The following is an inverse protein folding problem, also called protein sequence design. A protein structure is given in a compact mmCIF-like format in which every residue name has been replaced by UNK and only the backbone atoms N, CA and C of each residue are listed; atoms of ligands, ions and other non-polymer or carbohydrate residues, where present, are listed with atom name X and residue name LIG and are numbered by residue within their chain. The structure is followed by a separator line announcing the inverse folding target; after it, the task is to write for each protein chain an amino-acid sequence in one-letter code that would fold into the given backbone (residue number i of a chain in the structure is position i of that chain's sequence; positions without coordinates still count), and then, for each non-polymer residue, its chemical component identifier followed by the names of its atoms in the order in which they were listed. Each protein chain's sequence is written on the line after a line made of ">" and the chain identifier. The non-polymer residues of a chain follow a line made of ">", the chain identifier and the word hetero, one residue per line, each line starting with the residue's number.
data_IF_433160703300
#
_entry.id   IF_433160703300
#
_cell.length_a   1.000
_cell.length_b   1.000
_cell.length_c   1.000
_cell.angle_alpha   90.00
_cell.angle_beta   90.00
_cell.angle_gamma   90.00
#
_symmetry.space_group_name_H-M   'P 1'
#
loop_
_entity.id
_entity.type
_entity.pdbx_description
1 polymer ?
#
# COMPACT_ATOMS: atom_id res chain seq x y z
N UNK A 1 3.36 -12.72 -20.31
CA UNK A 1 1.79 -12.61 -19.52
C UNK A 1 0.12 -13.36 -20.03
N UNK A 2 0.18 -13.82 -21.55
CA UNK A 2 -0.84 -14.34 -22.30
C UNK A 2 -0.94 -15.85 -22.13
N UNK A 3 0.71 -16.50 -21.58
CA UNK A 3 0.47 -17.60 -21.21
C UNK A 3 -0.49 -18.08 -19.43
N UNK A 4 0.11 -17.19 -18.99
CA UNK A 4 -0.75 -16.95 -17.67
C UNK A 4 -2.21 -16.73 -17.74
N UNK A 5 -2.95 -16.16 -18.33
CA UNK A 5 -4.31 -15.82 -18.88
C UNK A 5 -4.98 -17.25 -18.83
N UNK A 6 -4.16 -18.08 -19.87
CA UNK A 6 -5.06 -18.88 -20.58
C UNK A 6 -4.69 -20.38 -19.35
N UNK A 7 -4.28 -20.03 -17.84
CA UNK A 7 -3.74 -20.97 -17.19
C UNK A 7 -4.69 -20.74 -15.41
N UNK A 8 -5.26 -19.19 -15.81
CA UNK A 8 -6.17 -19.52 -15.00
C UNK A 8 -7.64 -18.95 -15.22
N UNK A 9 -8.85 -19.37 -14.65
CA UNK A 9 -10.35 -19.42 -15.04
C UNK A 9 -10.55 -17.71 -14.39
N UNK A 10 -10.40 -17.35 -13.10
CA UNK A 10 -10.44 -16.41 -12.26
C UNK A 10 -9.29 -15.81 -11.74
N UNK A 11 -9.94 -14.53 -11.54
CA UNK A 11 -8.91 -14.05 -10.46
C UNK A 11 -9.52 -12.83 -8.89
N UNK A 12 -9.20 -13.20 -7.70
CA UNK A 12 -9.42 -12.18 -7.09
C UNK A 12 -8.60 -11.76 -5.83
N UNK A 13 -8.53 -10.27 -6.21
CA UNK A 13 -7.15 -9.91 -5.61
C UNK A 13 -7.16 -8.68 -5.87
N UNK A 14 -5.71 -7.70 -5.43
CA UNK A 14 -5.41 -6.09 -5.08
C UNK A 14 -5.46 -5.78 -6.56
N UNK A 15 -5.60 -4.52 -7.04
CA UNK A 15 -5.41 -4.02 -8.09
C UNK A 15 -4.33 -3.00 -7.80
N UNK A 16 -2.81 -3.75 -7.98
CA UNK A 16 -1.79 -3.46 -7.43
C UNK A 16 -1.55 -1.99 -8.22
N UNK A 17 -1.30 -2.01 -9.25
CA UNK A 17 -1.55 -0.33 -9.70
C UNK A 17 -2.23 1.01 -9.03
N UNK A 18 -3.60 0.49 -8.51
CA UNK A 18 -4.01 1.65 -8.51
C UNK A 18 -3.59 1.69 -6.69
N UNK A 19 -3.08 0.73 -6.17
CA UNK A 19 -2.79 0.61 -4.66
C UNK A 19 -1.90 1.59 -4.53
N UNK A 20 -0.42 1.21 -5.83
CA UNK A 20 0.71 2.22 -5.81
C UNK A 20 0.27 3.65 -6.20
N UNK A 21 -0.58 3.96 -6.88
CA UNK A 21 -0.78 5.32 -7.06
C UNK A 21 -1.81 6.11 -5.88
N UNK A 22 -2.57 5.28 -5.14
CA UNK A 22 -3.39 5.87 -3.78
C UNK A 22 -1.91 6.11 -3.19
N UNK A 23 -0.94 5.11 -3.19
CA UNK A 23 0.16 5.75 -2.41
C UNK A 23 1.03 7.29 -2.48
N UNK A 24 1.25 6.85 -4.13
CA UNK A 24 1.75 7.89 -4.17
C UNK A 24 1.12 9.43 -4.34
N UNK A 25 -0.28 9.44 -4.63
CA UNK A 25 -1.06 11.01 -4.11
C UNK A 25 -1.06 11.16 -2.26
N UNK A 26 -1.38 9.79 -1.69
CA UNK A 26 -0.84 10.16 -0.42
C UNK A 26 0.36 10.97 0.19
N UNK A 27 1.67 10.15 -0.46
CA UNK A 27 2.90 10.88 -0.42
C UNK A 27 3.16 12.78 -1.16
N UNK A 28 2.64 12.48 -1.63
CA UNK A 28 2.50 13.99 -2.34
C UNK A 28 1.67 14.55 -1.70
N UNK A 29 0.32 14.53 -1.11
CA UNK A 29 -0.35 15.93 -0.35
C UNK A 29 0.12 15.92 0.88
N UNK A 30 1.21 14.44 1.66
CA UNK A 30 1.64 14.65 3.25
C UNK A 30 3.40 15.86 2.82
N UNK A 31 4.08 15.74 1.75
CA UNK A 31 4.69 16.38 1.33
C UNK A 31 4.69 18.14 0.91
N UNK A 32 3.56 18.19 0.55
CA UNK A 32 2.64 19.31 0.05
C UNK A 32 2.73 20.09 1.63
N UNK A 33 2.22 19.60 1.90
CA UNK A 33 1.41 19.94 3.21
C UNK A 33 2.34 20.34 4.47
N UNK A 34 3.44 19.46 3.85
CA UNK A 34 4.60 20.15 5.14
C UNK A 34 5.57 21.25 4.45
N UNK A 35 4.90 21.58 2.94
CA UNK A 35 6.01 22.82 2.02
C UNK A 35 7.25 22.15 1.37
N UNK A 36 7.17 20.85 1.39
CA UNK A 36 8.05 19.92 0.21
C UNK A 36 7.43 20.12 -0.77
N UNK A 37 7.82 20.61 -1.78
CA UNK A 37 7.76 20.42 -3.17
C UNK A 37 8.33 20.05 -4.31
N UNK A 38 9.78 19.42 -4.02
CA UNK A 38 10.52 18.68 -4.76
C UNK A 38 11.64 17.74 -3.58
N UNK A 39 12.22 16.58 -4.40
CA UNK A 39 12.80 15.87 -3.11
C UNK A 39 13.15 14.59 -4.18
N UNK A 40 14.25 13.64 -3.37
CA UNK A 40 14.34 12.42 -3.38
C UNK A 40 13.15 11.12 -2.65
N UNK A 41 13.25 9.73 -3.20
CA UNK A 41 12.41 8.70 -2.32
C UNK A 41 13.38 7.94 -2.67
N UNK A 42 13.06 6.46 -1.79
CA UNK A 42 13.46 5.61 -2.03
C UNK A 42 12.34 4.17 -1.99
N UNK A 43 12.32 3.19 -2.55
CA UNK A 43 11.02 2.34 -2.55
C UNK A 43 11.94 1.53 -1.89
N UNK A 44 11.38 -0.25 -1.12
CA UNK A 44 11.64 -1.02 -0.40
C UNK A 44 10.60 -2.07 -0.64
N UNK A 45 11.39 -3.19 -0.61
CA UNK A 45 10.22 -4.66 -0.99
C UNK A 45 11.34 -5.63 -0.64
N UNK A 46 10.49 -6.74 -0.56
CA UNK A 46 11.30 -7.97 -0.66
C UNK A 46 12.17 -8.14 -2.14
N UNK A 47 11.63 -8.17 -3.03
CA UNK A 47 11.86 -8.49 -4.56
C UNK A 47 10.94 -7.39 -5.34
N UNK A 48 11.79 -6.89 -5.69
CA UNK A 48 12.00 -5.50 -6.79
C UNK A 48 10.91 -5.51 -8.32
N UNK A 49 12.06 -6.92 -8.55
CA UNK A 49 10.93 -7.47 -9.81
C UNK A 49 9.80 -8.56 -9.82
N UNK A 50 9.17 -8.54 -8.65
CA UNK A 50 8.35 -9.42 -8.11
C UNK A 50 6.87 -8.46 -8.89
N UNK A 51 5.98 -9.03 -9.48
CA UNK A 51 5.00 -8.19 -9.97
C UNK A 51 4.06 -7.75 -9.01
N UNK A 52 3.78 -7.78 -7.99
CA UNK A 52 2.91 -7.23 -7.24
C UNK A 52 3.86 -5.87 -6.78
N UNK A 53 5.31 -5.37 -6.49
CA UNK A 53 6.16 -4.90 -5.91
C UNK A 53 5.78 -3.98 -7.26
N UNK A 54 6.48 -4.40 -7.91
CA UNK A 54 6.65 -3.70 -9.21
C UNK A 54 5.62 -2.62 -9.64
N UNK A 55 4.30 -3.81 -9.94
CA UNK A 55 3.15 -2.56 -9.59
C UNK A 55 2.95 -1.75 -8.98
N UNK A 56 3.17 -1.97 -7.63
CA UNK A 56 2.93 -0.86 -6.79
C UNK A 56 3.77 0.44 -6.62
N UNK A 57 5.06 0.01 -6.93
CA UNK A 57 6.32 0.83 -7.11
C UNK A 57 6.07 1.51 -8.60
N UNK A 58 5.65 1.16 -9.80
CA UNK A 58 5.27 2.17 -10.91
C UNK A 58 4.02 2.90 -10.58
N UNK A 59 3.14 2.25 -9.71
CA UNK A 59 1.66 3.43 -9.60
C UNK A 59 2.06 4.57 -8.87
N UNK A 60 2.94 4.27 -7.69
CA UNK A 60 3.59 5.27 -6.92
C UNK A 60 4.63 6.11 -7.74
N UNK A 61 5.48 5.85 -8.43
CA UNK A 61 5.92 6.98 -9.71
C UNK A 61 5.17 7.61 -10.48
N UNK A 62 4.08 7.07 -10.69
CA UNK A 62 2.81 7.97 -11.65
C UNK A 62 2.06 9.13 -11.03
N UNK A 63 1.95 9.01 -9.55
CA UNK A 63 1.72 9.81 -9.02
C UNK A 63 1.74 10.88 -8.11
N UNK A 64 2.85 10.27 -7.68
CA UNK A 64 4.01 11.52 -6.88
C UNK A 64 4.13 12.90 -6.85
N UNK A 65 4.00 12.52 -8.44
CA UNK A 65 4.53 14.12 -9.24
C UNK A 65 6.16 14.21 -9.69
N UNK A 66 6.39 14.73 -10.63
CA UNK A 66 7.26 14.74 -11.39
C UNK A 66 8.74 15.35 -10.50
N UNK A 67 8.53 16.39 -9.50
CA UNK A 67 9.71 17.07 -9.09
C UNK A 67 9.85 16.15 -7.91
N UNK A 68 9.18 14.84 -7.69
CA UNK A 68 10.03 13.97 -6.83
C UNK A 68 10.65 12.61 -7.12
N UNK A 69 12.12 12.75 -7.30
CA UNK A 69 12.51 11.54 -7.92
C UNK A 69 12.96 10.15 -7.27
N UNK A 70 12.79 9.20 -8.44
CA UNK A 70 13.00 8.37 -7.67
C UNK A 70 14.52 8.16 -7.23
N UNK A 71 15.04 7.33 -6.12
CA UNK A 71 16.41 7.78 -6.01
C UNK A 71 17.03 5.95 -6.35
N UNK A 72 16.07 4.97 -5.71
CA UNK A 72 16.19 3.80 -5.84
C UNK A 72 15.10 2.86 -5.36
N UNK A 73 15.34 1.73 -5.98
CA UNK A 73 14.56 0.63 -5.53
C UNK A 73 14.93 -0.75 -5.01
N UNK A 74 15.02 -1.17 -3.88
CA UNK A 74 16.12 -1.86 -2.60
C UNK A 74 15.42 -2.98 -2.23
N UNK A 75 16.09 -4.34 -2.67
CA UNK A 75 15.56 -5.38 -2.70
C UNK A 75 16.45 -6.02 -1.06
N UNK A 76 15.60 -6.75 0.05
CA UNK A 76 16.04 -7.02 0.93
C UNK A 76 15.99 -8.79 0.69
N UNK A 77 15.30 -9.04 -0.32
CA UNK A 77 15.27 -10.46 -0.27
C UNK A 77 14.25 -11.27 0.80
N UNK A 78 13.65 -10.52 1.33
CA UNK A 78 12.63 -10.68 2.42
C UNK A 78 13.54 -11.28 3.80
N UNK A 79 14.72 -10.37 3.95
CA UNK A 79 15.50 -10.57 5.21
C UNK A 79 15.51 -9.20 5.78
N UNK A 80 15.13 -9.44 7.22
CA UNK A 80 14.10 -8.36 7.72
C UNK A 80 15.96 -7.42 8.24
N UNK A 81 17.20 -7.83 8.66
CA UNK A 81 18.12 -7.59 8.49
C UNK A 81 18.46 -6.57 7.61
N UNK A 82 18.74 -7.11 6.42
CA UNK A 82 18.97 -6.74 5.22
C UNK A 82 17.78 -5.66 5.05
N UNK A 83 16.68 -5.55 4.89
CA UNK A 83 15.58 -4.84 4.82
C UNK A 83 16.05 -3.62 5.85
N UNK A 84 16.53 -3.01 7.20
CA UNK A 84 16.82 -2.55 7.99
C UNK A 84 18.18 -1.53 7.65
N UNK A 85 19.15 -2.37 7.09
CA UNK A 85 20.84 -2.20 6.60
C UNK A 85 20.28 -1.08 5.03
N UNK A 86 19.09 -1.26 4.35
CA UNK A 86 18.87 -0.72 3.25
C UNK A 86 18.58 0.25 3.52
N UNK A 87 18.11 0.32 4.33
CA UNK A 87 17.30 1.80 4.66
C UNK A 87 18.22 2.68 5.38
N UNK A 88 19.16 1.82 6.43
CA UNK A 88 20.58 2.38 6.50
C UNK A 88 21.15 3.25 5.73
N UNK A 89 21.51 2.28 4.56
CA UNK A 89 22.01 3.01 3.54
C UNK A 89 21.76 4.12 2.57
N UNK A 90 20.70 3.81 2.39
CA UNK A 90 19.46 4.77 1.54
C UNK A 90 19.92 6.21 2.36
N UNK A 91 20.11 6.69 3.87
CA UNK A 91 19.78 7.65 4.59
C UNK A 91 20.70 8.14 4.51
N UNK A 92 21.92 7.38 4.52
CA UNK A 92 23.76 7.79 4.32
C UNK A 92 24.56 8.27 3.37
N UNK A 93 23.62 7.15 2.06
CA UNK A 93 23.88 7.58 0.54
C UNK A 93 22.96 9.04 0.13
N UNK A 94 21.92 9.14 0.40
CA UNK A 94 21.16 10.19 0.05
C UNK A 94 20.81 11.36 1.13
N UNK A 95 21.19 11.80 1.87
CA UNK A 95 21.16 12.55 3.30
C UNK A 95 19.72 13.61 3.25
N UNK A 96 19.46 14.17 1.69
CA UNK A 96 18.27 15.15 1.94
C UNK A 96 16.91 13.92 1.07
N UNK A 97 16.98 12.63 1.52
CA UNK A 97 15.76 12.20 1.11
C UNK A 97 14.56 13.26 1.20
N UNK A 98 13.32 12.92 1.18
CA UNK A 98 12.30 13.41 1.44
C UNK A 98 11.08 12.21 2.03
N UNK A 99 11.10 11.26 1.32
CA UNK A 99 10.71 10.05 1.46
C UNK A 99 11.24 8.63 1.35
N UNK A 100 10.13 8.18 2.39
CA UNK A 100 11.13 6.17 2.27
C UNK A 100 9.76 5.64 2.17
N UNK A 101 9.63 4.76 0.97
CA UNK A 101 8.51 3.72 0.93
C UNK A 101 8.04 2.23 0.86
N UNK A 102 7.55 2.38 1.87
CA UNK A 102 7.35 0.35 2.16
C UNK A 102 6.45 -0.26 1.55
N UNK A 103 6.84 -1.12 0.35
CA UNK A 103 5.95 -1.87 -0.68
C UNK A 103 6.04 -3.45 -0.01
N UNK A 104 5.97 -4.00 0.62
CA UNK A 104 5.81 -5.57 1.51
C UNK A 104 5.48 -4.74 3.30
N UNK A 105 4.41 -5.49 3.81
CA UNK A 105 4.28 -5.50 5.29
C UNK A 105 5.40 -4.73 6.10
N UNK A 106 6.32 -5.72 6.24
CA UNK A 106 7.55 -5.58 7.18
C UNK A 106 8.24 -5.02 6.82
N UNK A 107 8.36 -3.17 5.79
CA UNK A 107 9.21 -2.76 5.53
C UNK A 107 8.93 -1.81 6.27
N UNK A 108 7.38 -1.69 6.55
CA UNK A 108 7.33 -0.51 7.08
C UNK A 108 7.57 -0.34 8.61
N UNK A 109 7.73 -1.15 9.72
CA UNK A 109 8.89 -1.35 10.61
C UNK A 109 9.80 -1.37 10.64
N UNK A 110 10.71 -1.93 9.98
CA UNK A 110 11.82 -1.95 9.42
C UNK A 110 12.41 0.04 9.09
N UNK A 111 11.73 0.53 8.37
CA UNK A 111 11.72 1.82 7.53
C UNK A 111 11.65 2.71 9.25
N UNK A 112 10.32 2.50 10.07
CA UNK A 112 10.12 3.42 10.89
C UNK A 112 10.88 3.10 12.04
N UNK A 113 11.96 2.00 12.08
CA UNK A 113 12.80 1.97 13.43
C UNK A 113 13.83 2.61 13.27
N UNK A 114 14.49 2.20 11.57
CA UNK A 114 15.36 2.85 11.23
C UNK A 114 15.25 4.81 11.00
N UNK A 115 14.63 5.07 10.88
CA UNK A 115 14.48 6.60 10.78
C UNK A 115 14.34 7.38 12.49
N UNK A 116 13.80 6.82 13.09
CA UNK A 116 13.66 6.93 14.65
C UNK A 116 14.65 7.05 14.76
N UNK A 117 15.90 5.84 14.80
CA UNK A 117 17.28 5.64 15.50
C UNK A 117 17.81 7.00 14.82
N UNK A 118 18.15 7.51 13.57
CA UNK A 118 18.71 8.11 12.93
C UNK A 118 18.27 9.47 13.25
N UNK A 119 17.63 9.64 13.89
CA UNK A 119 16.35 11.15 14.80
C UNK A 119 16.25 12.12 13.36
N UNK A 120 15.85 11.09 12.00
CA UNK A 120 15.38 12.18 11.01
C UNK A 120 14.03 12.31 10.82
N UNK A 121 13.39 11.85 11.21
CA UNK A 121 11.67 11.40 11.31
C UNK A 121 10.95 12.93 11.22
N UNK A 122 11.62 14.06 11.63
CA UNK A 122 10.91 15.44 11.53
C UNK A 122 10.80 15.75 10.11
N UNK A 123 12.24 15.22 8.89
CA UNK A 123 12.36 15.80 7.67
C UNK A 123 11.95 14.42 6.74
N UNK A 124 11.57 13.56 7.22
CA UNK A 124 11.41 12.00 6.40
C UNK A 124 9.68 12.01 6.76
N UNK A 125 9.46 11.69 5.37
CA UNK A 125 7.91 11.26 4.98
C UNK A 125 7.60 9.72 5.04
N UNK A 126 7.04 8.86 5.36
CA UNK A 126 7.18 7.41 5.36
C UNK A 126 5.53 7.13 4.92
N UNK A 127 5.46 6.37 3.87
CA UNK A 127 4.24 6.01 3.51
C UNK A 127 4.42 4.34 2.87
N UNK A 128 3.67 3.62 3.36
CA UNK A 128 3.90 2.07 3.54
C UNK A 128 2.86 1.36 2.92
N UNK A 129 2.87 0.22 2.45
CA UNK A 129 1.61 -0.67 2.29
C UNK A 129 1.62 -1.68 3.64
N UNK A 130 0.49 -2.38 3.19
CA UNK A 130 -0.29 -3.44 4.29
C UNK A 130 -0.47 -2.82 5.52
N UNK A 131 -0.99 -3.36 6.97
CA UNK A 131 -1.14 -2.88 8.16
C UNK A 131 -0.62 -4.03 8.76
N UNK A 132 0.86 -4.50 9.50
CA UNK A 132 0.88 -5.35 10.41
C UNK A 132 0.61 -4.83 11.64
N UNK A 133 0.72 -5.40 12.88
CA UNK A 133 0.57 -5.21 14.52
C UNK A 133 1.43 -3.91 14.80
N UNK A 134 2.72 -4.16 14.41
CA UNK A 134 4.10 -3.18 14.58
C UNK A 134 3.81 -1.77 13.67
N UNK A 135 3.62 -1.95 12.55
CA UNK A 135 3.30 -1.44 11.86
C UNK A 135 1.59 0.19 12.08
N UNK A 136 0.84 -0.81 12.57
CA UNK A 136 -0.28 0.19 13.23
C UNK A 136 0.57 0.86 14.31
N UNK A 137 1.18 0.38 15.37
CA UNK A 137 1.87 0.68 16.65
C UNK A 137 2.41 2.06 16.17
N UNK A 138 3.11 1.73 15.27
CA UNK A 138 4.51 2.72 14.61
C UNK A 138 3.30 4.60 14.02
N UNK A 139 2.33 4.01 13.50
CA UNK A 139 1.20 4.68 12.60
C UNK A 139 0.91 5.40 14.02
N UNK A 140 0.55 4.78 15.11
CA UNK A 140 -0.03 5.72 16.36
C UNK A 140 0.78 6.26 16.98
N UNK A 141 1.80 6.43 16.90
CA UNK A 141 2.92 6.92 17.30
C UNK A 141 3.59 8.31 16.91
N UNK A 142 2.77 8.30 15.57
CA UNK A 142 3.59 9.18 14.49
C UNK A 142 4.42 9.07 13.82
N UNK A 143 4.57 7.98 13.25
CA UNK A 143 6.24 7.65 12.68
C UNK A 143 6.07 6.91 11.18
N UNK A 144 4.53 6.99 11.21
CA UNK A 144 4.33 6.43 9.74
C UNK A 144 3.01 7.54 9.24
N UNK A 145 3.38 8.09 7.77
CA UNK A 145 2.49 9.42 7.61
C UNK A 145 1.14 8.68 6.93
N UNK A 146 1.25 7.44 6.38
CA UNK A 146 -0.16 6.76 5.48
C UNK A 146 0.04 5.36 4.98
N UNK A 147 -0.67 4.83 5.36
CA UNK A 147 -0.90 2.91 4.83
C UNK A 147 -1.77 2.59 3.33
N UNK A 148 -1.60 1.99 2.58
CA UNK A 148 -2.15 1.73 1.71
C UNK A 148 -2.85 0.12 2.18
N UNK A 149 -4.04 -0.56 2.69
CA UNK A 149 -3.86 -1.54 2.67
C UNK A 149 -4.75 -2.41 2.32
N UNK A 150 -4.64 -3.56 1.83
CA UNK A 150 -5.09 -4.60 0.78
C UNK A 150 -6.61 -5.24 1.52
N UNK A 151 -7.23 -6.46 1.24
CA UNK A 151 -8.67 -6.18 1.69
C UNK A 151 -8.60 -7.94 1.69
N UNK A 152 -7.70 -8.33 2.39
CA UNK A 152 -7.96 -10.21 2.43
C UNK A 152 -8.68 -10.91 3.00
N UNK A 153 -9.82 -10.19 3.78
CA UNK A 153 -10.59 -10.93 4.38
C UNK A 153 -11.74 -10.49 2.93
N UNK A 154 -11.97 -10.00 2.34
CA UNK A 154 -12.90 -9.44 1.28
C UNK A 154 -12.41 -11.02 0.04
N UNK A 155 -10.97 -10.90 -0.26
CA UNK A 155 -10.63 -11.91 -0.68
C UNK A 155 -10.91 -13.51 -0.48
N UNK A 156 -10.63 -13.69 1.04
CA UNK A 156 -11.09 -15.34 1.21
C UNK A 156 -12.84 -15.13 0.90
N UNK A 157 -13.74 -14.06 1.62
CA UNK A 157 -15.02 -14.39 1.51
C UNK A 157 -15.22 -14.40 -0.08
N UNK A 158 -14.90 -13.89 -0.72
CA UNK A 158 -15.39 -13.71 -2.52
C UNK A 158 -14.45 -15.23 -3.16
N UNK A 159 -13.80 -15.63 -2.46
CA UNK A 159 -12.92 -16.93 -3.04
C UNK A 159 -13.98 -18.42 -2.56
N UNK A 160 -14.74 -18.09 -1.58
CA UNK A 160 -15.36 -19.03 -1.49
C UNK A 160 -16.36 -19.01 -2.04
N UNK A 161 -17.15 -17.91 -2.10
CA UNK A 161 -17.97 -17.68 -3.05
C UNK A 161 -18.27 -17.82 -4.57
N UNK A 162 -16.77 -17.69 -4.84
CA UNK A 162 -16.69 -18.43 -6.34
C UNK A 162 -16.76 -19.74 -6.37
N UNK A 163 -16.33 -20.54 -5.68
CA UNK A 163 -15.69 -21.62 -5.40
C UNK A 163 -17.24 -22.62 -5.12
N UNK A 164 -18.24 -21.88 -4.74
CA UNK A 164 -19.43 -22.79 -4.67
C UNK A 164 -19.89 -22.40 -5.60
N UNK A 165 -20.01 -21.21 -6.41
CA UNK A 165 -21.03 -20.93 -7.41
C UNK A 165 -20.73 -21.63 -8.77
N UNK A 166 -19.07 -22.35 -8.64
CA UNK A 166 -18.63 -22.95 -9.81
C UNK A 166 -18.99 -24.18 -9.44
N UNK A 167 -18.88 -25.04 -7.88
CA UNK A 167 -19.47 -26.61 -7.65
C UNK A 167 -20.95 -26.36 -7.85
N UNK A 168 -21.48 -25.74 -7.52
CA UNK A 168 -23.06 -25.71 -7.65
C UNK A 168 -23.70 -25.80 -9.47
N UNK A 169 -22.75 -24.89 -9.96
CA UNK A 169 -23.14 -24.51 -11.59
C UNK A 169 -23.88 -23.18 -11.27
N UNK A 170 -23.65 -22.40 -10.57
CA UNK A 170 -24.74 -21.19 -9.97
C UNK A 170 -23.62 -19.87 -11.16
N UNK A 171 -24.17 -20.20 -12.47
CA UNK A 171 -23.58 -18.89 -13.46
C UNK A 171 -24.25 -17.45 -13.30
N UNK A 172 -25.48 -17.64 -12.87
CA UNK A 172 -26.02 -16.47 -12.16
C UNK A 172 -25.12 -15.56 -11.39
N UNK A 173 -24.46 -16.33 -10.16
CA UNK A 173 -23.80 -15.76 -8.96
C UNK A 173 -22.31 -15.72 -10.04
N UNK A 174 -22.05 -16.42 -10.60
CA UNK A 174 -20.41 -16.13 -11.56
C UNK A 174 -20.57 -15.02 -12.11
N UNK A 175 -21.86 -14.63 -13.26
CA UNK A 175 -22.12 -13.71 -14.05
C UNK A 175 -22.09 -11.94 -13.19
N UNK A 176 -22.74 -12.26 -12.05
CA UNK A 176 -22.43 -10.93 -11.03
C UNK A 176 -21.26 -10.91 -10.51
N UNK A 177 -20.19 -11.86 -10.14
CA UNK A 177 -19.16 -11.63 -9.75
C UNK A 177 -18.06 -10.54 -11.35
N UNK A 178 -18.12 -11.40 -11.98
CA UNK A 178 -17.83 -11.11 -13.72
C UNK A 178 -18.63 -10.64 -14.55
N UNK A 179 -19.31 -9.64 -15.13
CA UNK A 179 -20.21 -8.88 -15.77
C UNK A 179 -19.80 -8.97 -16.57
N UNK A 180 -18.13 -8.75 -17.29
CA UNK A 180 -17.13 -8.48 -18.28
C UNK A 180 -16.34 -9.67 -18.95
N UNK A 181 -16.48 -11.10 -18.49
CA UNK A 181 -15.93 -11.98 -18.34
C UNK A 181 -15.37 -12.32 -20.00
N UNK A 182 -16.07 -11.64 -20.49
CA UNK A 182 -16.17 -11.89 -22.48
C UNK A 182 -14.66 -11.09 -22.91
N UNK A 183 -14.47 -9.73 -22.19
CA UNK A 183 -13.39 -8.91 -22.85
C UNK A 183 -11.98 -8.89 -21.92
N UNK A 184 -11.08 -8.25 -22.48
CA UNK A 184 -10.12 -8.32 -21.92
C UNK A 184 -9.87 -7.79 -20.34
N UNK A 185 -8.93 -8.67 -19.55
CA UNK A 185 -9.51 -8.49 -18.10
C UNK A 185 -10.41 -8.60 -17.22
N UNK A 186 -11.88 -9.41 -17.84
CA UNK A 186 -12.71 -9.57 -17.16
C UNK A 186 -12.63 -10.62 -16.43
N UNK A 187 -11.92 -11.41 -16.12
CA UNK A 187 -11.74 -12.21 -15.61
C UNK A 187 -11.00 -12.05 -13.84
N UNK A 188 -11.21 -10.79 -13.86
CA UNK A 188 -10.49 -10.08 -12.64
C UNK A 188 -11.62 -9.19 -11.51
N UNK A 189 -11.46 -9.90 -10.35
CA UNK A 189 -12.39 -9.23 -9.61
C UNK A 189 -11.31 -8.71 -8.24
N UNK A 190 -11.41 -7.13 -8.21
CA UNK A 190 -10.78 -6.34 -7.47
C UNK A 190 -11.15 -6.42 -6.03
N UNK A 191 -10.36 -6.14 -4.97
CA UNK A 191 -11.28 -6.70 -4.05
C UNK A 191 -11.29 -5.43 -2.62
N UNK A 192 -11.03 -3.93 -3.72
CA UNK A 192 -11.33 -2.53 -3.14
C UNK A 192 -9.30 -2.89 -1.91
N UNK A 193 -9.50 -1.60 -1.48
CA UNK A 193 -7.98 -0.95 -0.73
C UNK A 193 -8.43 0.32 -0.25
N UNK A 194 -8.20 0.01 1.38
CA UNK A 194 -8.26 1.32 2.31
C UNK A 194 -6.90 2.31 2.14
N UNK A 195 -7.30 3.10 2.29
CA UNK A 195 -6.01 4.21 2.88
C UNK A 195 -5.93 4.84 4.27
N UNK A 196 -5.17 4.12 5.27
CA UNK A 196 -5.18 4.81 6.63
C UNK A 196 -4.37 5.68 6.76
N UNK A 197 -4.77 6.37 7.60
CA UNK A 197 -4.34 7.76 7.94
C UNK A 197 -3.91 8.24 9.70
N UNK A 198 -3.02 8.66 10.14
CA UNK A 198 -2.75 8.31 11.32
C UNK A 198 -4.26 9.23 12.11
N UNK A 199 -4.42 9.54 13.35
CA UNK A 199 -5.74 9.88 13.77
C UNK A 199 -5.66 11.01 14.28
N UNK A 200 -4.17 11.71 14.52
CA UNK A 200 -3.27 12.95 14.77
C UNK A 200 -1.80 12.86 14.29
N UNK A 201 -1.86 13.81 13.17
CA UNK A 201 -0.57 14.56 12.73
C UNK A 201 -0.26 15.07 13.13
N UNK A 202 1.14 15.25 13.46
CA UNK A 202 2.02 15.77 14.45
C UNK A 202 1.71 17.17 14.16
N UNK A 203 1.63 17.62 12.62
CA UNK A 203 1.33 18.91 12.30
C UNK A 203 0.13 19.72 11.96
N UNK A 204 -0.64 18.76 11.63
CA UNK A 204 -2.33 19.05 11.36
C UNK A 204 -3.58 18.17 12.37
N UNK A 205 -4.96 18.99 12.70
CA UNK A 205 -5.60 18.25 13.10
C UNK A 205 -6.20 17.44 12.76
N UNK A 206 -6.33 17.80 10.90
CA UNK A 206 -7.16 16.52 10.18
C UNK A 206 -6.06 16.60 9.74
N UNK A 207 -5.81 14.76 8.64
CA UNK A 207 -4.73 14.16 7.61
C UNK A 207 -5.35 15.48 6.44
N UNK A 208 -3.89 15.98 5.51
CA UNK A 208 -4.48 16.07 4.46
C UNK A 208 -5.49 15.21 3.42
N UNK A 209 -5.65 14.04 3.76
CA UNK A 209 -6.24 13.46 2.70
C UNK A 209 -7.35 13.17 2.73
N UNK A 210 -8.22 13.30 2.17
CA UNK A 210 -9.73 13.16 2.14
C UNK A 210 -10.40 11.90 0.82
N UNK A 211 -11.27 11.13 1.36
CA UNK A 211 -11.70 10.12 0.28
C UNK A 211 -11.98 10.31 -1.03
N UNK A 212 -12.82 11.86 -1.29
CA UNK A 212 -13.01 12.33 -2.79
C UNK A 212 -11.16 13.30 -3.81
N UNK A 213 -10.28 13.01 -2.96
CA UNK A 213 -8.28 12.98 -3.38
C UNK A 213 -8.55 12.25 -4.39
N UNK A 214 -8.74 10.93 -4.55
CA UNK A 214 -8.26 10.20 -5.17
C UNK A 214 -9.38 9.06 -5.76
N UNK A 215 -9.77 8.92 -7.13
CA UNK A 215 -10.56 8.46 -7.77
C UNK A 215 -10.26 6.71 -7.92
N UNK A 216 -11.42 6.12 -7.43
CA UNK A 216 -11.44 4.85 -7.69
C UNK A 216 -12.75 4.07 -7.37
N UNK A 217 -13.01 3.77 -7.62
CA UNK A 217 -14.46 2.81 -7.16
C UNK A 217 -13.43 1.43 -6.27
N UNK A 218 -14.34 1.71 -4.83
CA UNK A 218 -13.54 0.52 -4.17
C UNK A 218 -12.24 1.09 -2.98
N UNK A 219 -12.17 2.20 -2.72
CA UNK A 219 -10.96 3.11 -1.83
C UNK A 219 -12.03 3.50 -1.24
N UNK A 220 -11.56 3.24 0.44
CA UNK A 220 -12.23 3.93 1.55
C UNK A 220 -10.52 4.83 2.20
N UNK A 221 -10.80 5.91 2.61
CA UNK A 221 -9.91 6.26 3.14
C UNK A 221 -10.41 6.35 4.66
N UNK A 222 -9.97 6.06 6.28
CA UNK A 222 -9.84 6.51 7.39
C UNK A 222 -8.82 6.26 8.32
N UNK A 223 -9.38 6.99 9.67
CA UNK A 223 -8.38 7.33 10.38
C UNK A 223 -7.93 5.67 11.02
N UNK A 224 -6.64 5.80 11.90
CA UNK A 224 -6.42 4.61 12.23
C UNK A 224 -7.56 3.78 13.69
N UNK A 225 -7.89 4.86 14.05
CA UNK A 225 -8.97 4.65 15.22
C UNK A 225 -10.16 3.64 14.58
N UNK A 226 -10.92 4.18 13.53
CA UNK A 226 -11.68 3.36 13.00
C UNK A 226 -11.07 1.98 12.07
N UNK A 227 -9.96 2.35 11.57
CA UNK A 227 -9.34 1.21 11.05
C UNK A 227 -9.01 0.15 12.10
N UNK A 228 -8.92 0.36 13.43
CA UNK A 228 -8.92 -0.89 14.97
C UNK A 228 -9.66 -1.28 15.06
N UNK A 229 -10.82 -0.42 15.27
CA UNK A 229 -12.13 -0.82 15.19
C UNK A 229 -13.06 -1.53 14.75
N UNK A 230 -12.64 -1.55 12.96
CA UNK A 230 -12.92 -2.49 12.18
C UNK A 230 -12.17 -3.75 12.44
N UNK A 231 -10.84 -4.00 12.56
CA UNK A 231 -9.97 -5.40 12.76
C UNK A 231 -10.63 -5.73 14.25
N UNK A 232 -10.98 -5.36 15.44
CA UNK A 232 -11.54 -5.90 16.60
C UNK A 232 -12.66 -6.29 16.06
N UNK A 233 -13.31 -5.78 15.46
CA UNK A 233 -14.59 -6.43 14.98
C UNK A 233 -15.22 -7.89 14.10
N UNK A 234 -13.72 -8.31 13.56
CA UNK A 234 -13.55 -8.82 13.38
C UNK A 234 -12.61 -10.17 13.62
N UNK A 235 -12.16 -9.76 14.83
CA UNK A 235 -11.08 -10.39 15.87
C UNK A 235 -9.48 -10.23 15.14
N UNK A 236 -9.39 -9.92 14.53
CA UNK A 236 -8.20 -9.68 13.66
C UNK A 236 -6.84 -8.42 14.08
N UNK A 237 -5.85 -8.83 14.04
CA UNK A 237 -4.58 -8.16 14.46
C UNK A 237 -3.98 -7.02 13.58
N UNK A 238 -4.71 -7.57 12.46
CA UNK A 238 -3.59 -7.15 10.95
C UNK A 238 -3.98 -7.53 9.65
N UNK A 239 -3.87 -6.41 8.80
CA UNK A 239 -4.52 -6.84 7.68
C UNK A 239 -3.24 -6.75 6.70
#
# INVERSE_FOLDING_TARGET
>A
RESFRNARSWYIGTDNILGGRLLGTAAKKILESRGITSGGYVQFAGFTDNDNARARMNGLQETIGEDFKEIDRMSDEMDLSKARDNVRAALVNHPDLTALVGIWAYNAPAIAEVVQDRGVRDRTTIVTFDAQAAALEHMAEGRIDAMVVQNPFEMGKQTVRLLLAMQTGDEKTIGEMYPDADKPDGDIYTTGLRLIVPDKTATAEESPLKVGDIDGDNIECMPLSQFREWLARYNLSSS
#
